data_IF_333014110232
#
_entry.id   IF_333014110232
#
_cell.length_a   1.000
_cell.length_b   1.000
_cell.length_c   1.000
_cell.angle_alpha   90.00
_cell.angle_beta   90.00
_cell.angle_gamma   90.00
#
_symmetry.space_group_name_H-M   'P 1'
#
loop_
_entity.id
_entity.type
_entity.pdbx_description
1 polymer ?
#
# COMPACT_ATOMS: atom_id res chain seq x y z
N UNK A 1 3.77 26.47 -15.34
CA UNK A 1 5.32 26.58 -14.55
C UNK A 1 5.66 26.38 -13.57
N UNK A 2 6.43 25.65 -13.26
CA UNK A 2 6.93 24.96 -11.98
C UNK A 2 6.26 23.42 -12.07
N UNK A 3 6.31 22.64 -12.66
CA UNK A 3 6.24 21.11 -12.49
C UNK A 3 7.66 20.36 -11.96
N UNK A 4 8.08 20.14 -11.00
CA UNK A 4 9.21 19.66 -10.53
C UNK A 4 9.39 17.99 -11.66
N UNK A 5 10.07 18.06 -12.17
CA UNK A 5 10.40 16.44 -13.51
C UNK A 5 10.23 15.43 -12.87
N UNK A 6 10.11 14.89 -13.05
CA UNK A 6 9.97 13.25 -12.05
C UNK A 6 11.21 12.98 -11.56
N UNK A 7 12.59 13.46 -12.20
CA UNK A 7 14.03 12.93 -11.45
C UNK A 7 13.62 13.89 -10.40
N UNK A 8 13.11 15.17 -9.81
CA UNK A 8 13.56 15.94 -8.88
C UNK A 8 12.33 15.60 -7.82
N UNK A 9 11.38 15.14 -7.92
CA UNK A 9 10.86 14.29 -6.94
C UNK A 9 11.55 12.77 -6.55
N UNK A 10 11.98 12.03 -7.10
CA UNK A 10 12.97 10.92 -6.90
C UNK A 10 14.19 11.33 -6.01
N UNK A 11 14.38 12.59 -6.07
CA UNK A 11 15.59 12.91 -5.50
C UNK A 11 14.92 13.00 -4.14
N UNK A 12 13.96 13.80 -3.92
CA UNK A 12 13.27 14.50 -2.76
C UNK A 12 12.45 12.78 -1.79
N UNK A 13 12.17 12.03 -2.88
CA UNK A 13 11.55 10.81 -2.10
C UNK A 13 12.83 9.84 -1.33
N UNK A 14 13.69 10.34 -2.26
CA UNK A 14 14.82 9.17 -1.76
C UNK A 14 15.41 10.19 -0.32
N UNK A 15 15.69 11.48 0.13
CA UNK A 15 15.98 12.18 1.28
C UNK A 15 14.65 11.78 2.13
N UNK A 16 13.68 11.59 1.95
CA UNK A 16 12.55 11.24 2.89
C UNK A 16 13.18 10.11 3.60
N UNK A 17 13.14 8.93 2.65
CA UNK A 17 13.23 7.21 2.68
C UNK A 17 14.43 7.25 3.41
N UNK A 18 15.47 8.22 3.37
CA UNK A 18 17.25 8.66 3.90
C UNK A 18 16.73 9.00 5.87
N UNK A 19 15.86 9.70 5.95
CA UNK A 19 15.66 10.80 7.28
C UNK A 19 14.31 9.68 7.97
N UNK A 20 13.17 9.27 7.32
CA UNK A 20 12.16 8.29 8.06
C UNK A 20 13.03 6.83 8.19
N UNK A 21 13.15 6.55 7.46
CA UNK A 21 14.08 4.63 6.67
C UNK A 21 12.86 4.47 6.10
N UNK A 22 13.26 3.39 5.25
CA UNK A 22 12.03 2.63 4.64
C UNK A 22 11.24 1.56 5.68
N UNK A 23 11.79 1.19 6.98
CA UNK A 23 10.89 0.28 7.54
C UNK A 23 9.98 0.86 8.38
N UNK A 24 10.12 2.37 8.61
CA UNK A 24 8.99 3.43 9.43
C UNK A 24 7.83 3.46 7.98
N UNK A 25 8.32 4.18 7.32
CA UNK A 25 6.99 4.08 5.44
C UNK A 25 6.25 2.98 5.60
N UNK A 26 6.97 1.77 5.37
CA UNK A 26 6.73 0.47 5.07
C UNK A 26 5.49 0.12 5.85
N UNK A 27 5.80 -0.15 7.36
CA UNK A 27 5.22 0.04 8.61
C UNK A 27 3.51 0.75 8.48
N UNK A 28 3.75 2.42 8.48
CA UNK A 28 2.50 3.23 8.34
C UNK A 28 1.73 2.48 6.80
N UNK A 29 2.23 2.62 5.58
CA UNK A 29 1.59 2.04 4.41
C UNK A 29 0.85 0.67 4.21
N UNK A 30 1.44 -0.50 5.81
CA UNK A 30 0.71 -1.59 5.61
C UNK A 30 -0.48 -1.55 6.81
N UNK A 31 -0.02 -0.54 7.70
CA UNK A 31 -1.29 -0.23 8.83
C UNK A 31 -2.64 0.20 7.78
N UNK A 32 -1.90 1.59 7.29
CA UNK A 32 -2.84 2.52 6.60
C UNK A 32 -3.46 1.38 5.00
N UNK A 33 -2.71 0.50 4.48
CA UNK A 33 -3.18 -0.28 3.66
C UNK A 33 -4.38 -1.06 3.94
N UNK A 34 -3.75 -1.50 5.00
CA UNK A 34 -5.04 -2.62 5.88
C UNK A 34 -6.53 -2.06 5.73
N UNK A 35 -6.47 -0.56 6.19
CA UNK A 35 -7.66 0.12 6.77
C UNK A 35 -8.23 0.28 5.36
N UNK A 36 -7.67 0.90 4.36
CA UNK A 36 -7.73 1.53 2.74
C UNK A 36 -8.71 0.00 2.14
N UNK A 37 -8.11 -1.00 2.33
CA UNK A 37 -8.58 -2.59 2.06
C UNK A 37 -9.78 -3.06 2.62
N UNK A 38 -9.78 -2.77 4.05
CA UNK A 38 -11.39 -3.10 4.41
C UNK A 38 -12.31 -1.88 4.24
N UNK A 39 -12.37 -0.72 4.17
CA UNK A 39 -12.94 -0.11 3.62
C UNK A 39 -13.37 -0.14 1.81
N UNK A 40 -12.43 -0.47 1.01
CA UNK A 40 -13.16 -0.81 -0.24
C UNK A 40 -13.94 -1.91 -0.10
N UNK A 41 -13.61 -3.14 0.55
CA UNK A 41 -14.60 -4.16 0.36
C UNK A 41 -15.59 -3.71 1.05
N UNK A 42 -15.94 -3.10 2.27
CA UNK A 42 -16.99 -2.44 2.90
C UNK A 42 -18.04 -1.71 1.74
N UNK A 43 -17.26 -1.03 1.01
CA UNK A 43 -17.72 0.21 -0.17
C UNK A 43 -18.22 -0.84 -1.21
N UNK A 44 -17.85 -2.20 -1.30
CA UNK A 44 -18.01 -3.00 -2.50
C UNK A 44 -19.59 -3.61 -1.82
N UNK A 45 -19.45 -4.32 -0.96
CA UNK A 45 -20.37 -5.18 -0.18
C UNK A 45 -21.80 -4.28 -0.02
N UNK A 46 -21.37 -3.04 -0.18
CA UNK A 46 -22.75 -2.11 0.05
C UNK A 46 -23.44 -2.02 -1.23
N UNK A 47 -22.62 -2.28 -2.58
CA UNK A 47 -23.09 -1.85 -3.67
C UNK A 47 -23.38 -3.65 -4.47
N UNK A 48 -22.94 -4.64 -4.01
CA UNK A 48 -23.25 -5.77 -4.62
C UNK A 48 -23.61 -6.81 -3.74
N UNK A 49 -24.20 -7.54 -3.37
CA UNK A 49 -24.64 -9.12 -2.38
C UNK A 49 -23.68 -10.11 -2.81
N UNK A 50 -22.98 -10.00 -3.90
CA UNK A 50 -22.09 -11.12 -4.04
C UNK A 50 -20.98 -10.80 -4.80
N UNK A 51 -19.78 -11.02 -3.99
CA UNK A 51 -17.95 -10.82 -4.33
C UNK A 51 -17.76 -11.49 -3.22
N UNK A 52 -17.04 -12.72 -3.09
CA UNK A 52 -15.89 -13.03 -2.38
C UNK A 52 -14.66 -12.82 -2.75
N UNK A 53 -13.71 -11.26 -1.60
CA UNK A 53 -13.18 -10.98 -1.99
C UNK A 53 -11.62 -11.76 -1.29
N UNK A 54 -11.61 -12.82 -2.18
CA UNK A 54 -10.24 -14.06 -1.91
C UNK A 54 -9.26 -13.08 -2.81
N UNK A 55 -8.10 -13.03 -1.85
CA UNK A 55 -6.72 -13.22 -2.57
C UNK A 55 -5.68 -12.75 -1.66
N UNK A 56 -4.71 -13.14 -1.34
CA UNK A 56 -3.34 -13.64 -0.71
C UNK A 56 -3.21 -13.43 0.48
N UNK A 57 -3.12 -13.68 1.34
CA UNK A 57 -2.21 -14.20 2.37
C UNK A 57 -1.36 -15.78 2.66
N UNK A 58 -1.29 -15.93 1.61
CA UNK A 58 -0.44 -17.25 1.71
C UNK A 58 0.86 -17.06 1.14
N UNK A 59 1.85 -16.80 2.16
CA UNK A 59 3.09 -16.52 2.24
C UNK A 59 3.39 -18.74 2.29
N UNK A 60 3.12 -19.49 1.95
CA UNK A 60 3.24 -20.47 2.20
C UNK A 60 4.13 -20.70 0.65
N UNK A 61 5.57 -21.25 1.13
CA UNK A 61 5.96 -22.48 0.22
C UNK A 61 5.98 -23.45 1.11
N UNK A 62 5.47 -24.35 1.13
CA UNK A 62 5.44 -25.96 1.07
C UNK A 62 6.80 -26.40 1.13
N UNK A 63 7.68 -26.76 1.71
CA UNK A 63 9.03 -27.36 1.44
C UNK A 63 9.15 -28.09 2.79
N UNK A 64 9.00 -29.67 2.57
CA UNK A 64 9.37 -30.01 3.23
C UNK A 64 11.14 -30.36 4.14
#
# INVERSE_FOLDING_TARGET
MWRPGLPELLIVLVLILLLFGPGRITKIAGELGSGIRAFREGLEKKESPEAPADKKDETTPPSQ
#
